data_IF_915862981504
#
_entry.id   IF_915862981504
#
_cell.length_a   1.000
_cell.length_b   1.000
_cell.length_c   1.000
_cell.angle_alpha   90.00
_cell.angle_beta   90.00
_cell.angle_gamma   90.00
#
_symmetry.space_group_name_H-M   'P 1'
#
loop_
_entity.id
_entity.type
_entity.pdbx_description
1 polymer ?
#
# COMPACT_ATOMS: atom_id res chain seq x y z
N UNK A 1 22.89 17.35 24.90
CA UNK A 1 22.26 16.76 23.73
C UNK A 1 22.85 15.12 23.32
N UNK A 2 22.47 14.44 23.42
CA UNK A 2 22.95 12.80 23.75
C UNK A 2 23.15 12.82 21.96
N UNK A 3 24.25 12.46 21.78
CA UNK A 3 24.57 11.77 20.10
C UNK A 3 23.85 10.92 19.77
N UNK A 4 23.17 10.93 18.58
CA UNK A 4 22.43 9.87 18.32
C UNK A 4 22.96 8.25 17.83
N UNK A 5 22.54 7.35 18.01
CA UNK A 5 23.06 5.83 17.88
C UNK A 5 23.54 5.79 16.67
N UNK A 6 24.58 5.25 15.94
CA UNK A 6 24.78 5.46 14.35
C UNK A 6 23.66 4.16 14.18
N UNK A 7 23.52 4.03 12.56
CA UNK A 7 22.73 2.98 12.39
C UNK A 7 23.40 1.88 12.10
N UNK A 8 23.37 0.70 12.28
CA UNK A 8 24.52 -0.24 12.07
C UNK A 8 23.79 -1.32 10.83
N UNK A 9 25.00 -1.86 9.72
CA UNK A 9 24.76 -2.89 8.48
C UNK A 9 23.48 -3.12 8.92
N UNK A 10 23.84 -4.10 9.44
CA UNK A 10 22.35 -5.36 10.31
C UNK A 10 20.96 -4.30 10.07
N UNK A 11 21.02 -3.24 10.88
CA UNK A 11 19.52 -2.36 10.68
C UNK A 11 19.21 -2.06 9.88
N UNK A 12 20.16 -1.13 8.71
CA UNK A 12 19.30 -0.96 7.80
C UNK A 12 18.93 -2.28 6.91
N UNK A 13 20.06 -3.43 6.65
CA UNK A 13 19.23 -4.40 5.82
C UNK A 13 18.38 -4.36 6.13
N UNK A 14 17.82 -4.83 7.63
CA UNK A 14 16.71 -5.11 8.21
C UNK A 14 15.87 -4.37 7.92
N UNK A 15 15.85 -3.14 7.77
CA UNK A 15 14.69 -2.29 7.29
C UNK A 15 14.70 -2.07 6.15
N UNK A 16 15.24 -1.97 5.70
CA UNK A 16 15.00 -2.03 3.50
C UNK A 16 13.75 -2.77 3.47
N UNK A 17 13.73 -4.37 3.87
CA UNK A 17 13.25 -5.95 3.99
C UNK A 17 11.96 -6.00 4.61
N UNK A 18 11.74 -5.10 6.07
CA UNK A 18 11.07 -5.02 6.52
C UNK A 18 9.61 -3.69 6.56
N UNK A 19 10.50 -2.69 6.08
CA UNK A 19 9.55 -1.51 5.85
C UNK A 19 8.53 -1.30 4.83
N UNK A 20 9.00 -1.71 3.43
CA UNK A 20 8.33 -2.16 1.92
C UNK A 20 7.50 -3.27 2.56
N UNK A 21 7.33 -3.78 3.28
CA UNK A 21 6.57 -5.12 3.65
C UNK A 21 5.41 -4.95 4.25
N UNK A 22 4.32 -6.27 3.86
CA UNK A 22 3.47 -6.16 4.58
C UNK A 22 3.01 -5.78 6.49
N UNK A 23 4.20 -6.32 6.95
CA UNK A 23 4.23 -5.86 8.65
C UNK A 23 3.67 -4.52 9.13
N UNK A 24 2.82 -4.74 9.24
CA UNK A 24 2.60 -3.13 10.79
C UNK A 24 3.84 -2.68 10.74
N UNK A 25 3.30 -1.17 11.25
CA UNK A 25 4.23 -0.42 11.71
C UNK A 25 4.84 -0.73 13.21
N UNK A 26 3.86 -1.24 14.24
CA UNK A 26 3.98 -1.93 14.87
C UNK A 26 5.17 -2.61 15.04
N UNK A 27 4.77 -3.77 14.36
CA UNK A 27 5.77 -4.83 14.35
C UNK A 27 6.86 -4.36 13.45
N UNK A 28 6.98 -3.49 12.98
CA UNK A 28 8.09 -3.15 12.54
C UNK A 28 8.67 -2.71 14.15
N UNK A 29 8.28 -2.02 14.67
CA UNK A 29 8.88 -0.94 15.87
C UNK A 29 9.19 -2.05 16.92
N UNK A 30 8.63 -3.02 17.52
CA UNK A 30 9.06 -4.13 18.29
C UNK A 30 9.94 -5.13 17.26
N UNK A 31 10.47 -4.80 16.07
CA UNK A 31 11.48 -5.36 15.43
C UNK A 31 13.14 -4.72 15.67
N UNK A 32 13.01 -3.78 16.32
CA UNK A 32 13.68 -2.37 16.52
C UNK A 32 13.64 -1.81 17.96
N UNK A 33 14.07 -2.83 18.82
CA UNK A 33 13.91 -2.29 19.86
C UNK A 33 14.61 -1.00 21.01
N UNK A 34 15.76 -0.89 20.03
CA UNK A 34 16.53 -0.19 20.26
C UNK A 34 16.38 1.54 19.85
N UNK A 35 15.43 1.64 18.74
CA UNK A 35 15.09 2.73 18.26
C UNK A 35 13.77 3.01 18.27
N UNK A 36 13.47 4.77 18.56
CA UNK A 36 12.17 5.09 18.75
C UNK A 36 11.28 4.97 17.47
N UNK A 37 10.08 4.87 17.32
CA UNK A 37 9.36 5.03 16.26
C UNK A 37 9.75 6.55 14.79
N UNK A 38 9.75 7.32 15.85
CA UNK A 38 10.16 8.40 14.98
C UNK A 38 11.80 8.54 14.16
N UNK A 39 12.68 7.44 15.30
CA UNK A 39 14.04 7.38 14.39
C UNK A 39 14.32 6.46 13.35
N UNK A 40 12.67 5.51 13.09
CA UNK A 40 12.95 4.40 12.55
C UNK A 40 12.09 5.04 11.21
N UNK A 41 11.16 6.08 10.86
CA UNK A 41 10.78 6.39 10.16
C UNK A 41 11.73 7.59 9.32
N UNK A 42 12.52 8.40 10.28
CA UNK A 42 13.74 9.35 9.79
C UNK A 42 14.38 8.50 9.14
N UNK A 43 15.20 7.20 9.54
CA UNK A 43 15.63 6.65 9.02
C UNK A 43 15.29 6.10 7.14
N UNK A 44 13.72 5.42 7.47
CA UNK A 44 13.29 4.46 6.17
C UNK A 44 12.98 6.34 5.59
N UNK A 45 13.02 7.03 5.71
CA UNK A 45 12.68 8.58 4.30
C UNK A 45 13.81 8.95 4.02
N UNK A 46 14.94 8.62 5.07
CA UNK A 46 16.20 9.16 4.38
C UNK A 46 16.56 8.04 3.70
N UNK A 47 16.33 6.53 3.78
CA UNK A 47 17.28 5.46 2.42
C UNK A 47 16.18 5.30 1.53
N UNK A 48 14.96 6.46 1.26
CA UNK A 48 13.98 6.08 -0.01
C UNK A 48 12.93 5.65 0.23
N UNK A 49 12.62 5.01 1.70
CA UNK A 49 11.65 3.25 1.49
C UNK A 49 10.31 4.44 1.83
N UNK A 50 9.11 3.59 1.36
CA UNK A 50 7.73 4.30 1.14
C UNK A 50 7.41 2.49 1.51
N UNK A 51 6.70 2.80 2.24
CA UNK A 51 5.35 1.68 3.07
C UNK A 51 4.09 1.40 1.80
N UNK A 52 3.80 0.36 1.56
CA UNK A 52 2.65 0.28 0.70
C UNK A 52 1.38 1.19 1.26
N UNK A 53 0.88 2.03 0.99
CA UNK A 53 -0.50 2.07 1.57
C UNK A 53 -1.58 1.67 1.36
N UNK A 54 -1.93 0.32 0.74
CA UNK A 54 -2.65 -0.54 0.66
C UNK A 54 -2.02 -1.87 1.20
N UNK A 55 -3.18 -2.75 1.31
CA UNK A 55 -2.65 -3.89 1.69
C UNK A 55 -2.08 -4.95 0.60
N UNK A 56 -1.11 -5.32 0.11
CA UNK A 56 -0.26 -6.33 -0.86
C UNK A 56 -1.50 -7.06 -1.39
N UNK A 57 -2.16 -7.56 -0.78
CA UNK A 57 -3.46 -8.11 -1.35
C UNK A 57 -3.79 -7.36 -2.33
N UNK A 58 -3.67 -6.07 -2.68
CA UNK A 58 -4.25 -5.76 -3.82
C UNK A 58 -3.21 -5.63 -4.83
N UNK A 59 -2.00 -5.37 -4.84
CA UNK A 59 -0.59 -5.56 -5.22
C UNK A 59 -0.34 -6.83 -6.05
N UNK A 60 -1.14 -7.94 -5.69
CA UNK A 60 -0.84 -9.33 -6.56
C UNK A 60 -2.06 -9.61 -7.12
N UNK A 61 -3.60 -8.78 -6.91
CA UNK A 61 -4.38 -9.17 -7.15
C UNK A 61 -4.03 -9.10 -8.32
N UNK A 62 -4.66 -10.09 -10.04
CA UNK A 62 -5.15 -9.94 -11.41
C UNK A 62 -5.87 -8.94 -11.67
N UNK A 63 -6.46 -8.49 -10.27
CA UNK A 63 -8.12 -8.12 -10.67
C UNK A 63 -8.25 -6.35 -10.44
N UNK A 64 -6.95 -6.35 -9.69
CA UNK A 64 -6.82 -4.53 -9.34
C UNK A 64 -5.69 -4.46 -9.18
N UNK A 65 -5.58 -3.16 -9.95
CA UNK A 65 -4.01 -2.55 -10.01
C UNK A 65 -4.62 -0.99 -9.31
N UNK A 66 -3.53 -0.24 -8.36
CA UNK A 66 -3.21 1.21 -7.78
C UNK A 66 -3.35 1.95 -9.04
N UNK A 67 -3.83 2.97 -9.54
CA UNK A 67 -3.71 4.01 -10.29
C UNK A 67 -3.52 5.15 -9.38
N UNK A 68 -2.49 5.73 -9.08
CA UNK A 68 -2.00 6.74 -9.05
C UNK A 68 -1.95 7.90 -9.75
N UNK A 69 -2.22 8.79 -10.23
CA UNK A 69 -2.59 9.94 -11.13
C UNK A 69 -1.61 11.05 -10.45
N UNK A 70 -0.87 11.12 -11.27
CA UNK A 70 0.12 12.05 -10.88
C UNK A 70 -0.03 13.39 -10.25
N UNK A 71 -0.87 13.75 -10.15
CA UNK A 71 -1.18 15.00 -9.07
C UNK A 71 -1.62 14.96 -7.61
N UNK A 72 -1.46 13.64 -7.21
CA UNK A 72 -0.95 13.64 -5.64
C UNK A 72 -2.42 13.90 -4.92
N UNK A 73 -3.47 13.97 -5.46
CA UNK A 73 -4.71 14.52 -4.81
C UNK A 73 -5.98 13.56 -4.69
N UNK A 74 -5.56 12.34 -5.19
CA UNK A 74 -6.99 10.91 -5.71
C UNK A 74 -5.92 9.79 -6.04
N UNK A 75 -6.37 9.25 -5.02
CA UNK A 75 -6.38 7.82 -5.64
C UNK A 75 -6.95 6.90 -6.01
N UNK A 76 -7.23 6.27 -7.04
CA UNK A 76 -7.84 5.58 -7.86
C UNK A 76 -7.17 3.89 -7.66
N UNK A 77 -8.46 3.56 -8.40
CA UNK A 77 -7.97 1.46 -8.52
C UNK A 77 -8.74 1.48 -9.68
N UNK A 78 -7.74 0.85 -10.31
CA UNK A 78 -8.51 -0.19 -11.58
C UNK A 78 -8.53 -1.48 -11.45
N UNK A 79 -10.00 -1.74 -11.36
CA UNK A 79 -10.56 -3.45 -11.59
C UNK A 79 -10.64 -4.02 -12.67
N UNK A 80 -9.91 -5.14 -12.60
CA UNK A 80 -10.89 -6.22 -13.82
C UNK A 80 -11.44 -6.76 -14.16
N UNK A 81 -12.60 -6.34 -14.74
CA UNK A 81 -13.60 -7.19 -15.03
C UNK A 81 -13.54 -8.85 -14.76
N UNK A 82 -14.01 -9.91 -14.28
CA UNK A 82 -13.61 -10.96 -14.00
C UNK A 82 -14.55 -11.96 -16.04
N UNK A 83 -15.84 -11.16 -15.85
CA UNK A 83 -16.11 -12.27 -17.39
C UNK A 83 -15.73 -11.18 -18.71
N UNK A 84 -14.91 -10.12 -18.86
CA UNK A 84 -14.29 -9.73 -20.09
C UNK A 84 -13.27 -9.23 -19.92
N UNK A 85 -12.88 -9.47 -19.11
CA UNK A 85 -11.30 -8.88 -18.77
C UNK A 85 -10.96 -7.21 -18.95
N UNK A 86 -11.68 -6.28 -18.98
CA UNK A 86 -12.18 -4.85 -19.13
C UNK A 86 -11.42 -4.03 -17.72
N UNK A 87 -10.89 -3.25 -18.07
CA UNK A 87 -10.30 -2.40 -16.82
C UNK A 87 -11.52 -1.11 -16.47
N UNK A 88 -11.92 -1.51 -15.08
CA UNK A 88 -12.93 -0.58 -14.94
C UNK A 88 -12.28 0.41 -13.94
N UNK A 89 -12.17 1.88 -13.69
CA UNK A 89 -11.75 2.74 -12.79
C UNK A 89 -12.63 3.19 -11.86
N UNK A 90 -12.52 3.21 -10.54
CA UNK A 90 -13.00 3.62 -9.40
C UNK A 90 -11.77 4.32 -8.58
N UNK A 91 -12.92 5.69 -7.97
CA UNK A 91 -12.04 7.16 -7.70
C UNK A 91 -12.69 6.43 -6.01
N UNK A 92 -11.33 7.14 -5.13
CA UNK A 92 -12.14 6.85 -3.72
C UNK A 92 -13.07 8.26 -3.49
N UNK A 93 -13.97 7.46 -3.61
CA UNK A 93 -15.41 9.00 -3.57
C UNK A 93 -16.48 8.53 -4.12
N UNK A 94 -16.33 7.35 -5.39
CA UNK A 94 -17.52 6.80 -5.88
C UNK A 94 -18.08 5.91 -4.56
N UNK A 95 -19.41 5.96 -3.74
CA UNK A 95 -20.34 5.38 -3.29
C UNK A 95 -20.27 4.31 -3.78
N UNK A 96 -19.13 2.93 -3.64
CA UNK A 96 -18.88 2.02 -3.37
C UNK A 96 -20.16 1.20 -2.37
N UNK A 97 -21.18 1.01 -2.82
CA UNK A 97 -22.09 0.17 -1.94
C UNK A 97 -21.14 -1.03 -1.18
N UNK A 98 -22.16 -0.81 0.22
CA UNK A 98 -21.59 -1.28 1.45
C UNK A 98 -21.24 -2.81 1.26
N UNK A 99 -21.71 -3.64 0.04
CA UNK A 99 -21.58 -4.87 -0.52
C UNK A 99 -20.01 -4.68 -1.83
N UNK A 100 -19.60 -3.39 -1.77
CA UNK A 100 -18.08 -3.49 -2.82
C UNK A 100 -18.78 -3.90 -4.58
N UNK A 101 -19.75 -3.75 -4.72
CA UNK A 101 -20.41 -3.99 -5.92
C UNK A 101 -20.32 -3.22 -7.12
N UNK A 102 -19.14 -3.31 -8.19
CA UNK A 102 -19.16 -2.42 -9.40
C UNK A 102 -19.89 -3.13 -10.76
N UNK A 103 -20.61 -2.23 -11.99
CA UNK A 103 -20.81 -2.60 -12.82
C UNK A 103 -19.82 -2.50 -13.95
N UNK A 104 -19.21 -3.76 -14.34
CA UNK A 104 -18.73 -3.41 -16.00
C UNK A 104 -19.43 -2.44 -17.13
N UNK A 105 -18.65 -1.51 -17.27
CA UNK A 105 -19.15 -0.58 -18.39
C UNK A 105 -18.82 -1.08 -19.89
N UNK A 106 -18.32 -2.31 -20.09
CA UNK A 106 -18.41 -3.63 -21.55
C UNK A 106 -19.23 -4.31 -21.39
N UNK A 107 -19.31 -5.03 -20.53
CA UNK A 107 -20.10 -6.32 -20.62
C UNK A 107 -21.72 -6.31 -19.56
N UNK A 108 -22.27 -5.33 -18.77
CA UNK A 108 -22.86 -4.96 -17.79
C UNK A 108 -22.52 -5.64 -16.65
N UNK A 109 -21.92 -6.56 -16.53
CA UNK A 109 -22.04 -7.79 -15.41
C UNK A 109 -21.49 -7.10 -14.18
N UNK A 110 -22.40 -7.44 -13.32
CA UNK A 110 -22.13 -6.80 -11.56
C UNK A 110 -20.81 -8.02 -10.79
N UNK A 111 -19.49 -7.06 -10.64
CA UNK A 111 -18.85 -7.81 -10.43
C UNK A 111 -18.25 -7.40 -8.84
N UNK A 112 -17.79 -7.77 -7.89
CA UNK A 112 -17.42 -7.28 -6.53
C UNK A 112 -15.75 -7.26 -6.01
N UNK A 113 -15.43 -6.26 -5.30
CA UNK A 113 -14.43 -6.03 -4.60
C UNK A 113 -14.36 -7.30 -3.73
N UNK A 114 -13.81 -8.61 -3.71
CA UNK A 114 -13.32 -8.98 -2.53
C UNK A 114 -12.27 -8.61 -1.85
N UNK A 115 -12.12 -8.17 -0.40
CA UNK A 115 -11.47 -7.19 0.18
C UNK A 115 -10.75 -8.64 0.95
#
# INVERSE_FOLDING_TARGET
>A
MSRPRPWTEEEVWKLRHLYPSEVSFEEIVEAFPNRTPNAIRLKASRLGLKRPTLPSALCRSSTILLCSEGDGRSNGYLFRCSECGSWIRVNEGDELNENGAIVCAKCRSTCYIVA
#
